data_IF_144605537626
#
_entry.id   IF_144605537626
#
_cell.length_a   1.000
_cell.length_b   1.000
_cell.length_c   1.000
_cell.angle_alpha   90.00
_cell.angle_beta   90.00
_cell.angle_gamma   90.00
#
_symmetry.space_group_name_H-M   'P 1'
#
loop_
_entity.id
_entity.type
_entity.pdbx_description
1 polymer ?
#
# COMPACT_ATOMS: atom_id res chain seq x y z
N UNK A 1 -6.42 11.71 -8.35
CA UNK A 1 -7.26 10.20 -7.01
C UNK A 1 -6.00 9.84 -6.58
N UNK A 2 -5.44 9.66 -5.70
CA UNK A 2 -4.39 9.07 -4.92
C UNK A 2 -4.56 7.54 -4.57
N UNK A 3 -4.13 6.67 -4.84
CA UNK A 3 -4.18 5.05 -4.46
C UNK A 3 -2.93 4.81 -3.01
N UNK A 4 -3.54 4.59 -1.92
CA UNK A 4 -2.70 3.63 -0.93
C UNK A 4 -2.39 2.83 -1.32
N UNK A 5 -1.25 1.86 -1.68
CA UNK A 5 -0.97 0.50 -1.96
C UNK A 5 0.19 -0.05 -0.50
N UNK A 6 -0.21 -0.98 0.03
CA UNK A 6 0.17 -2.14 0.68
C UNK A 6 0.65 -3.23 -0.57
N UNK A 7 2.04 -3.54 -0.52
CA UNK A 7 2.01 -5.03 -1.09
C UNK A 7 1.48 -6.34 -0.54
N UNK A 8 2.06 -6.73 0.84
CA UNK A 8 2.02 -8.04 1.41
C UNK A 8 0.33 -7.86 1.32
N UNK A 9 -0.34 -8.84 1.14
CA UNK A 9 -1.71 -9.72 1.44
C UNK A 9 -2.54 -8.45 -0.05
N UNK A 10 -1.83 -7.90 -0.26
CA UNK A 10 -2.20 -6.81 -1.85
C UNK A 10 -1.56 -7.24 -2.80
N UNK A 11 -0.16 -7.65 -3.56
CA UNK A 11 0.37 -7.99 -4.54
C UNK A 11 1.09 -9.12 -4.31
N UNK A 12 0.70 -10.00 -3.47
CA UNK A 12 1.15 -11.01 -3.43
C UNK A 12 0.44 -11.80 -1.90
N UNK A 13 0.72 -12.84 -1.34
CA UNK A 13 0.02 -13.27 -0.02
C UNK A 13 1.07 -12.47 1.09
N UNK A 14 -0.07 -12.43 2.25
CA UNK A 14 0.63 -12.25 3.67
C UNK A 14 1.65 -13.49 4.26
N UNK A 15 2.99 -13.59 3.71
CA UNK A 15 3.55 -14.71 4.17
C UNK A 15 4.98 -14.06 4.20
N UNK A 16 5.51 -12.58 4.05
CA UNK A 16 6.83 -12.33 4.04
C UNK A 16 7.82 -12.16 4.92
N UNK A 17 8.56 -12.45 5.36
CA UNK A 17 9.97 -12.69 6.25
C UNK A 17 11.20 -12.15 5.10
N UNK A 18 11.74 -10.92 6.24
CA UNK A 18 13.23 -10.64 5.71
C UNK A 18 14.00 -11.65 6.80
N UNK A 19 14.89 -12.35 5.90
CA UNK A 19 16.15 -12.93 6.04
C UNK A 19 17.02 -12.38 6.94
N UNK A 20 17.91 -12.74 7.82
CA UNK A 20 18.93 -12.34 8.44
C UNK A 20 19.80 -11.85 7.73
N UNK A 21 20.31 -12.22 6.31
CA UNK A 21 20.91 -11.52 5.33
C UNK A 21 20.19 -10.14 4.56
N UNK A 22 19.13 -9.97 4.67
CA UNK A 22 18.57 -8.77 4.56
C UNK A 22 18.07 -9.26 2.87
N UNK A 23 17.86 -10.58 2.34
CA UNK A 23 16.66 -10.34 1.13
C UNK A 23 15.14 -10.56 2.12
N UNK A 24 14.48 -10.75 1.32
CA UNK A 24 12.31 -10.97 1.28
C UNK A 24 12.23 -11.95 0.93
N UNK A 25 11.22 -12.96 1.49
CA UNK A 25 11.30 -13.88 0.88
C UNK A 25 9.95 -14.22 1.09
N UNK A 26 9.23 -14.86 0.50
CA UNK A 26 7.19 -15.30 0.72
C UNK A 26 7.80 -17.08 0.93
N UNK A 27 6.98 -16.48 2.31
CA UNK A 27 6.92 -18.50 2.50
C UNK A 27 5.30 -18.77 2.32
N UNK A 28 4.36 -18.36 1.02
CA UNK A 28 3.76 -19.33 0.51
C UNK A 28 3.80 -19.67 -1.00
N UNK A 29 2.93 -20.10 -1.65
CA UNK A 29 3.13 -20.62 -2.77
C UNK A 29 2.88 -19.35 -3.91
N UNK A 30 3.60 -19.45 -4.77
CA UNK A 30 3.64 -17.89 -5.91
C UNK A 30 5.24 -17.35 -5.33
N UNK A 31 5.19 -16.29 -5.81
CA UNK A 31 6.60 -15.23 -5.98
C UNK A 31 5.81 -13.72 -5.72
N UNK A 32 6.60 -13.09 -4.88
CA UNK A 32 6.57 -11.78 -4.55
C UNK A 32 6.10 -10.99 -6.32
N UNK A 33 4.99 -9.79 -5.77
CA UNK A 33 4.95 -9.49 -6.49
C UNK A 33 3.85 -9.83 -7.72
N UNK A 34 3.73 -11.01 -7.61
CA UNK A 34 3.11 -11.74 -8.96
C UNK A 34 1.50 -11.56 -8.71
N UNK A 35 1.41 -10.73 -8.31
CA UNK A 35 -0.16 -10.03 -8.96
C UNK A 35 -0.05 -8.24 -8.93
N UNK A 36 1.31 -7.95 -9.44
CA UNK A 36 1.56 -6.85 -9.55
C UNK A 36 0.99 -6.70 -11.52
N UNK A 37 1.15 -7.55 -12.17
CA UNK A 37 0.40 -7.08 -13.62
C UNK A 37 -0.86 -6.81 -13.43
N UNK A 38 -1.66 -7.70 -12.76
CA UNK A 38 -3.32 -7.43 -12.86
C UNK A 38 -3.39 -5.97 -12.32
N UNK A 39 -2.74 -4.99 -11.02
CA UNK A 39 -3.03 -4.00 -10.66
C UNK A 39 -2.23 -2.93 -11.93
N UNK A 40 -1.38 -3.35 -12.98
CA UNK A 40 -0.91 -2.37 -13.94
C UNK A 40 -2.32 -2.53 -15.07
N UNK A 41 -3.13 -3.54 -15.54
CA UNK A 41 -4.25 -3.94 -16.17
C UNK A 41 -5.23 -2.61 -15.59
N UNK A 42 -5.70 -3.49 -14.38
CA UNK A 42 -6.62 -2.02 -13.54
C UNK A 42 -5.87 -0.38 -13.63
N UNK A 43 -4.96 -0.29 -13.49
CA UNK A 43 -5.08 1.24 -13.86
C UNK A 43 -4.59 1.75 -14.96
N UNK A 44 -4.56 0.51 -15.92
CA UNK A 44 -4.01 0.92 -17.38
C UNK A 44 -5.41 2.51 -18.25
N UNK A 45 -6.70 2.08 -17.32
CA UNK A 45 -7.53 3.49 -17.74
C UNK A 45 -7.47 4.47 -16.87
N UNK A 46 -7.12 4.39 -15.86
CA UNK A 46 -6.83 5.56 -15.09
C UNK A 46 -5.44 5.92 -15.00
N UNK A 47 -5.38 6.50 -16.28
CA UNK A 47 -3.70 7.17 -16.24
C UNK A 47 -3.35 8.17 -14.94
N UNK A 48 -4.26 9.53 -15.06
CA UNK A 48 -4.02 10.12 -13.33
C UNK A 48 -4.09 9.21 -11.87
N UNK A 49 -4.19 8.41 -11.47
CA UNK A 49 -4.16 7.65 -10.40
C UNK A 49 -3.04 7.92 -9.55
N UNK A 50 -2.00 8.70 -9.09
CA UNK A 50 -1.15 8.61 -8.30
C UNK A 50 -0.71 7.77 -7.48
N UNK A 51 0.28 6.74 -6.57
CA UNK A 51 0.27 5.68 -6.00
C UNK A 51 0.70 6.29 -4.70
N UNK A 52 0.80 6.43 -3.94
CA UNK A 52 1.61 6.43 -2.60
C UNK A 52 2.07 4.92 -2.02
N UNK A 53 3.24 4.58 -1.64
CA UNK A 53 3.19 3.87 -1.26
C UNK A 53 2.58 3.36 0.40
N UNK A 54 1.73 2.59 1.10
CA UNK A 54 1.24 2.45 2.17
C UNK A 54 2.08 0.82 2.58
N UNK A 55 2.88 1.08 3.42
CA UNK A 55 4.21 -0.57 3.15
C UNK A 55 4.51 0.10 4.08
N UNK A 56 5.04 -1.43 5.40
CA UNK A 56 5.58 -1.40 6.05
C UNK A 56 7.17 -1.78 5.19
N UNK A 57 7.41 -2.07 3.78
CA UNK A 57 8.80 -2.38 3.20
C UNK A 57 9.21 -0.91 3.13
N UNK A 58 8.65 0.58 2.79
CA UNK A 58 8.97 1.62 2.96
C UNK A 58 9.68 2.15 4.47
N UNK A 59 9.32 1.56 5.43
CA UNK A 59 9.81 1.44 6.99
C UNK A 59 10.80 0.72 6.95
N UNK A 60 11.09 -0.57 6.57
CA UNK A 60 11.98 -1.49 6.65
C UNK A 60 13.21 -1.72 5.74
N UNK A 61 12.94 -1.07 4.71
CA UNK A 61 13.47 -1.29 3.63
C UNK A 61 14.24 -0.10 2.88
N UNK A 62 13.17 1.03 2.93
CA UNK A 62 13.54 2.46 2.78
C UNK A 62 12.80 2.35 1.11
N UNK A 63 12.56 3.55 0.63
CA UNK A 63 11.56 3.99 -0.38
C UNK A 63 12.37 3.16 -1.36
N UNK A 64 13.79 3.69 -2.00
CA UNK A 64 14.39 3.02 -2.87
C UNK A 64 14.43 1.40 -3.55
N UNK A 65 14.42 1.07 -2.23
CA UNK A 65 14.25 -0.14 -2.04
C UNK A 65 12.88 -1.22 -2.40
N UNK A 66 11.67 -0.23 -1.78
CA UNK A 66 10.20 -0.66 -1.96
C UNK A 66 10.31 -0.28 -3.32
N UNK A 67 10.23 0.76 -3.96
CA UNK A 67 9.92 1.55 -5.40
C UNK A 67 10.74 0.36 -6.36
N UNK A 68 11.98 -0.51 -6.14
CA UNK A 68 12.08 -0.95 -6.94
C UNK A 68 12.05 -2.45 -7.29
N UNK A 69 10.95 -3.30 -6.21
CA UNK A 69 10.58 -4.18 -6.27
C UNK A 69 8.74 -4.08 -7.39
N UNK A 70 8.90 -2.75 -7.53
CA UNK A 70 7.81 -2.51 -8.48
C UNK A 70 7.81 -2.57 -9.77
N UNK A 71 7.11 -2.66 -11.28
CA UNK A 71 7.57 -2.95 -12.38
C UNK A 71 7.61 -1.77 -12.79
N UNK A 72 8.33 -1.23 -13.50
CA UNK A 72 8.30 0.46 -14.03
C UNK A 72 7.04 1.13 -14.47
N UNK A 73 6.14 0.34 -14.69
CA UNK A 73 5.19 1.13 -15.38
C UNK A 73 4.52 1.43 -13.97
N UNK A 74 3.93 0.59 -12.88
CA UNK A 74 3.60 1.31 -11.58
C UNK A 74 4.44 2.04 -10.91
N UNK A 75 5.98 1.56 -10.98
CA UNK A 75 6.94 2.29 -10.39
C UNK A 75 6.58 4.48 -10.89
N UNK A 76 6.52 4.27 -12.29
CA UNK A 76 6.64 5.32 -12.55
C UNK A 76 5.35 6.17 -11.89
N UNK A 77 3.85 5.85 -11.43
CA UNK A 77 2.93 6.65 -11.19
C UNK A 77 3.27 7.05 -9.30
N UNK A 78 4.41 6.32 -8.84
CA UNK A 78 4.73 7.06 -7.51
C UNK A 78 4.82 8.18 -7.49
N UNK A 79 4.04 8.88 -6.28
CA UNK A 79 3.88 9.91 -5.94
C UNK A 79 4.28 10.39 -4.74
N UNK A 80 5.01 9.43 -3.67
CA UNK A 80 4.91 9.35 -2.22
C UNK A 80 5.19 8.28 -2.14
N UNK A 81 5.23 8.25 -0.20
CA UNK A 81 5.17 6.70 0.87
C UNK A 81 4.32 7.34 1.88
N UNK A 82 4.23 7.21 2.77
CA UNK A 82 3.17 7.30 4.03
C UNK A 82 4.41 7.42 5.01
N UNK A 83 5.24 6.87 4.60
CA UNK A 83 6.72 6.88 5.88
C UNK A 83 7.47 7.81 4.90
N UNK A 84 8.19 8.65 6.39
CA UNK A 84 9.34 8.62 5.69
C UNK A 84 10.14 9.35 6.61
N UNK A 85 11.66 9.14 6.24
CA UNK A 85 12.79 8.99 7.51
C UNK A 85 13.04 10.28 8.07
N UNK A 86 12.58 11.13 7.90
CA UNK A 86 12.53 12.68 8.60
C UNK A 86 11.44 12.21 10.11
N UNK A 87 10.38 11.41 10.16
CA UNK A 87 9.36 11.21 11.01
C UNK A 87 10.02 10.78 12.12
N UNK A 88 11.48 10.84 12.67
CA UNK A 88 12.01 10.14 13.62
C UNK A 88 11.69 10.62 14.95
N UNK A 89 11.93 9.38 15.60
CA UNK A 89 11.80 8.97 17.04
C UNK A 89 11.71 10.60 17.88
N UNK A 90 10.46 10.62 18.67
CA UNK A 90 9.95 11.64 19.25
C UNK A 90 11.12 11.42 20.66
N UNK A 91 10.57 12.43 21.60
CA UNK A 91 11.62 12.28 22.96
C UNK A 91 11.86 11.37 23.44
N UNK A 92 11.17 10.40 23.45
CA UNK A 92 11.01 9.12 24.05
C UNK A 92 11.42 7.75 22.97
N UNK A 93 12.25 8.35 21.90
CA UNK A 93 12.97 7.27 20.87
C UNK A 93 12.13 6.00 20.40
N UNK A 94 10.71 6.92 20.16
CA UNK A 94 9.44 5.81 19.83
C UNK A 94 9.68 6.48 18.21
N UNK A 95 9.10 5.65 17.36
CA UNK A 95 8.36 6.26 15.57
C UNK A 95 7.27 5.67 15.69
N UNK A 96 6.44 7.22 16.10
CA UNK A 96 5.12 7.52 15.81
C UNK A 96 4.45 6.57 14.41
N UNK A 97 4.99 6.50 13.49
CA UNK A 97 4.30 5.85 12.63
C UNK A 97 4.10 3.88 12.91
N UNK A 98 5.14 3.41 13.46
CA UNK A 98 5.33 2.03 13.85
C UNK A 98 4.00 1.67 15.02
N UNK A 99 3.52 2.77 15.52
CA UNK A 99 1.96 2.57 16.47
C UNK A 99 0.78 2.49 15.51
N UNK A 100 0.68 3.56 14.49
CA UNK A 100 -0.50 4.13 13.87
C UNK A 100 -0.79 2.78 12.92
N UNK A 101 -2.10 2.71 13.16
CA UNK A 101 -3.29 1.81 12.22
C UNK A 101 -3.14 2.48 10.85
N UNK A 102 -2.89 1.56 9.78
CA UNK A 102 -2.89 2.10 8.51
C UNK A 102 -3.24 2.88 7.97
N UNK A 103 -4.93 3.45 8.78
CA UNK A 103 -6.10 4.58 8.55
C UNK A 103 -4.82 5.76 8.57
N UNK A 104 -4.26 5.61 10.07
CA UNK A 104 -3.63 6.75 10.58
C UNK A 104 -2.40 6.84 9.86
N UNK A 105 -1.95 6.16 9.58
CA UNK A 105 -0.24 6.73 8.42
C UNK A 105 -0.88 7.45 7.31
N UNK A 106 -1.83 6.63 6.72
CA UNK A 106 -2.76 7.70 5.52
C UNK A 106 -3.02 9.38 5.71
N UNK A 107 -3.96 9.34 6.98
CA UNK A 107 -4.34 10.25 7.39
C UNK A 107 -3.88 11.41 7.55
N UNK A 108 -2.08 10.80 8.03
CA UNK A 108 -1.11 11.77 8.44
C UNK A 108 -0.72 12.03 7.44
N UNK A 109 -0.64 11.18 6.28
CA UNK A 109 0.06 11.70 4.99
C UNK A 109 -0.71 12.85 4.19
N UNK A 110 -2.22 12.44 4.47
CA UNK A 110 -3.09 13.67 3.98
C UNK A 110 -3.21 14.83 4.61
N UNK A 111 -2.85 14.61 5.53
CA UNK A 111 -3.10 15.98 6.47
C UNK A 111 -1.87 16.90 6.15
N UNK A 112 -0.79 16.16 6.22
CA UNK A 112 0.77 17.43 5.63
C UNK A 112 0.49 17.64 4.07
N UNK A 113 -0.21 17.16 3.00
CA UNK A 113 -0.59 17.56 1.74
C UNK A 113 -1.60 18.44 1.99
N UNK A 114 -2.07 18.81 3.05
CA UNK A 114 -3.29 19.92 3.15
C UNK A 114 -4.80 19.73 3.01
N UNK A 115 -5.44 18.89 1.41
CA UNK A 115 -6.13 18.32 1.22
C UNK A 115 -6.37 17.02 0.13
N UNK A 116 -6.71 16.38 0.18
CA UNK A 116 -7.27 15.56 -1.12
C UNK A 116 -8.21 14.66 -0.65
N UNK A 117 -9.33 14.95 -1.50
CA UNK A 117 -10.81 14.57 -1.12
C UNK A 117 -10.90 13.13 -1.90
N UNK A 118 -10.35 12.74 -2.96
CA UNK A 118 -10.48 11.87 -3.59
C UNK A 118 -8.83 10.57 -3.56
N UNK A 119 -9.38 9.64 -2.65
CA UNK A 119 -8.39 8.22 -2.62
C UNK A 119 -9.02 7.09 -2.16
N UNK A 120 -8.22 6.58 -2.36
CA UNK A 120 -8.58 4.63 -2.09
C UNK A 120 -7.54 4.26 -1.63
N UNK A 121 -7.56 3.18 -0.65
CA UNK A 121 -6.71 2.10 0.01
C UNK A 121 -7.11 1.08 -0.39
N UNK A 122 -6.05 0.22 -0.81
CA UNK A 122 -6.24 -1.28 -0.92
C UNK A 122 -4.91 -2.18 -0.11
N UNK A 123 -5.60 -2.97 1.06
CA UNK A 123 -5.00 -3.32 2.21
C UNK A 123 -5.68 -4.38 2.40
N UNK A 124 -5.36 -5.50 2.84
CA UNK A 124 -6.22 -6.91 3.66
C UNK A 124 -5.79 -6.17 4.99
N UNK A 125 -5.33 -5.47 5.69
CA UNK A 125 -5.04 -4.88 6.90
C UNK A 125 -6.43 -3.74 7.15
N UNK A 126 -7.61 -4.37 8.02
CA UNK A 126 -8.73 -3.36 8.16
C UNK A 126 -8.73 -2.35 9.08
N UNK A 127 -7.95 -2.98 10.48
CA UNK A 127 -8.05 -2.31 11.91
C UNK A 127 -7.64 -1.31 11.85
N UNK A 128 -8.63 -0.36 12.93
CA UNK A 128 -8.02 1.22 13.04
C UNK A 128 -9.13 2.16 12.13
N UNK A 129 -10.37 2.02 10.89
CA UNK A 129 -10.48 2.29 10.00
C UNK A 129 -12.03 2.49 10.61
N UNK A 130 -12.10 4.09 10.62
CA UNK A 130 -13.74 3.95 10.81
C UNK A 130 -14.70 3.93 10.14
N UNK A 131 -15.83 3.83 10.59
CA UNK A 131 -16.97 3.34 9.81
C UNK A 131 -17.24 4.21 8.19
N UNK A 132 -17.53 5.62 8.59
CA UNK A 132 -17.49 6.64 8.20
C UNK A 132 -16.54 6.54 6.28
N UNK A 133 -14.95 5.71 6.73
CA UNK A 133 -14.28 5.69 6.11
C UNK A 133 -14.20 4.60 5.29
N UNK A 134 -14.85 3.53 5.40
CA UNK A 134 -14.52 2.30 5.22
C UNK A 134 -15.11 1.97 3.47
N UNK A 135 -15.58 2.85 3.17
CA UNK A 135 -15.94 3.07 1.72
C UNK A 135 -14.84 3.20 0.86
N UNK A 136 -13.74 4.02 1.63
CA UNK A 136 -12.54 3.87 1.01
C UNK A 136 -11.26 2.70 1.09
N UNK A 137 -11.42 1.73 1.45
CA UNK A 137 -10.71 0.69 1.75
C UNK A 137 -11.15 -0.39 0.40
N UNK A 138 -10.65 -1.02 -0.34
CA UNK A 138 -10.69 -2.36 -0.89
C UNK A 138 -10.03 -3.21 0.34
N UNK A 139 -11.01 -3.72 1.06
CA UNK A 139 -10.18 -5.03 1.66
C UNK A 139 -10.15 -6.27 1.33
N UNK A 140 -8.68 -6.79 1.27
CA UNK A 140 -8.48 -7.97 0.60
C UNK A 140 -8.16 -9.35 1.35
N UNK A 141 -8.69 -10.40 1.43
CA UNK A 141 -8.31 -11.39 1.79
C UNK A 141 -6.44 -11.34 1.96
N UNK A 142 -5.46 -12.07 2.68
CA UNK A 142 -4.16 -11.39 3.08
C UNK A 142 -3.77 -12.47 2.02
N UNK A 143 -4.34 -13.45 1.83
CA UNK A 143 -3.67 -14.70 1.22
C UNK A 143 -4.10 -15.22 -0.53
N UNK A 144 -4.99 -13.94 -0.91
CA UNK A 144 -5.75 -13.78 -2.34
C UNK A 144 -5.05 -12.54 -2.77
N UNK A 145 -5.28 -11.45 -2.00
CA UNK A 145 -4.91 -9.96 -2.90
C UNK A 145 -6.14 -9.68 -3.14
N UNK A 146 -5.49 -8.78 -4.72
CA UNK A 146 -5.97 -8.55 -5.87
C UNK A 146 -6.50 -9.66 -6.76
N UNK A 147 -5.79 -11.03 -6.51
CA UNK A 147 -6.15 -12.39 -7.49
C UNK A 147 -7.53 -12.48 -7.43
N UNK A 148 -8.32 -12.03 -6.17
CA UNK A 148 -9.78 -12.20 -6.40
C UNK A 148 -10.36 -11.15 -7.19
N UNK A 149 -11.46 -11.79 -8.08
CA UNK A 149 -12.27 -11.00 -9.14
C UNK A 149 -12.87 -9.96 -8.59
N UNK A 150 -13.53 -10.28 -7.23
CA UNK A 150 -14.44 -9.10 -6.73
C UNK A 150 -13.75 -8.05 -5.88
N UNK A 151 -12.55 -8.27 -5.42
CA UNK A 151 -11.70 -7.19 -5.05
C UNK A 151 -10.95 -6.12 -6.46
N UNK A 152 -10.54 -6.99 -7.75
CA UNK A 152 -10.67 -6.28 -9.24
C UNK A 152 -11.81 -5.22 -9.14
N UNK A 153 -13.13 -5.98 -9.13
CA UNK A 153 -14.07 -4.67 -9.52
C UNK A 153 -14.48 -4.05 -8.64
N UNK A 154 -14.26 -4.03 -7.16
CA UNK A 154 -14.58 -3.04 -6.13
C UNK A 154 -13.72 -2.00 -6.41
N UNK A 155 -12.10 -2.34 -6.56
CA UNK A 155 -11.22 -1.36 -6.87
C UNK A 155 -12.03 -0.60 -8.16
N UNK A 156 -11.95 -0.91 -9.82
CA UNK A 156 -12.77 -0.32 -10.71
C UNK A 156 -13.55 0.68 -10.51
N UNK A 157 -14.68 -0.01 -10.17
CA UNK A 157 -15.81 0.65 -8.81
C UNK A 157 -15.61 2.15 -8.77
N UNK A 158 -14.27 2.11 -7.62
CA UNK A 158 -13.80 3.26 -6.85
C UNK A 158 -13.20 4.00 -7.51
N UNK A 159 -12.57 3.25 -8.71
CA UNK A 159 -11.73 4.46 -9.22
C UNK A 159 -12.48 5.27 -10.30
N UNK A 160 -13.83 4.98 -10.58
CA UNK A 160 -14.77 5.16 -11.80
C UNK A 160 -15.39 6.54 -10.80
N UNK A 161 -15.44 6.77 -9.48
CA UNK A 161 -16.03 7.92 -8.46
C UNK A 161 -15.20 8.74 -8.48
#
# INVERSE_FOLDING_TARGET
>A
MLLFLDYDGVLHPDAVYRRVDGQIELLSEGALFMWAPLLEELLQPFPEVGIVLSTSWVRNLGFQRAKGMLSAALAARLVGATWHSAMKRNSTDTVLWDQQSRYEQIATYLNRLGRFDSWLAIDDDGSGWPEDSLHRLVKTDGMLGISEARVRQEIISTLRR
#
